data_IF_421308285948
#
_entry.id   IF_421308285948
#
_cell.length_a   1.000
_cell.length_b   1.000
_cell.length_c   1.000
_cell.angle_alpha   90.00
_cell.angle_beta   90.00
_cell.angle_gamma   90.00
#
_symmetry.space_group_name_H-M   'P 1'
#
loop_
_entity.id
_entity.type
_entity.pdbx_description
1 polymer ?
#
# COMPACT_ATOMS: atom_id res chain seq x y z
N UNK A 1 21.52 42.47 -12.31
CA UNK A 1 22.19 43.16 -11.44
C UNK A 1 21.68 43.20 -10.26
N UNK A 2 20.43 44.15 -10.36
CA UNK A 2 19.35 43.72 -8.88
C UNK A 2 18.90 42.13 -8.41
N UNK A 3 18.38 41.64 -9.87
CA UNK A 3 18.12 40.37 -9.57
C UNK A 3 19.09 39.50 -9.04
N UNK A 4 20.21 39.27 -9.57
CA UNK A 4 21.22 38.69 -9.04
C UNK A 4 21.67 38.48 -7.69
N UNK A 5 21.89 40.13 -7.03
CA UNK A 5 21.88 40.45 -6.06
C UNK A 5 20.85 39.75 -4.84
N UNK A 6 19.71 40.47 -5.11
CA UNK A 6 18.28 39.92 -4.45
C UNK A 6 18.54 38.13 -4.13
N UNK A 7 18.79 37.55 -4.90
CA UNK A 7 19.00 36.00 -5.34
C UNK A 7 20.06 35.47 -4.18
N UNK A 8 21.58 35.96 -3.89
CA UNK A 8 22.28 35.92 -3.68
C UNK A 8 21.91 36.32 -2.07
N UNK A 9 21.56 37.60 -1.50
CA UNK A 9 20.84 37.88 -0.41
C UNK A 9 20.12 36.94 0.40
N UNK A 10 18.92 36.28 -0.45
CA UNK A 10 18.08 35.65 -0.20
C UNK A 10 18.32 34.17 -0.07
N UNK A 11 19.78 33.67 -0.87
CA UNK A 11 20.41 32.41 -0.61
C UNK A 11 19.29 31.32 -1.29
N UNK A 12 18.88 31.92 -2.91
CA UNK A 12 18.11 31.04 -3.59
C UNK A 12 19.14 29.65 -4.04
N UNK A 13 18.08 28.78 -3.49
CA UNK A 13 19.48 27.43 -4.56
C UNK A 13 19.33 27.71 -5.99
N UNK A 14 20.34 27.30 -6.16
CA UNK A 14 20.78 27.44 -8.38
C UNK A 14 19.92 26.41 -8.72
N UNK A 15 19.92 24.99 -7.90
CA UNK A 15 19.61 23.81 -8.33
C UNK A 15 18.07 23.45 -7.95
N UNK A 16 17.24 22.45 -8.39
CA UNK A 16 16.02 22.28 -8.09
C UNK A 16 15.04 23.16 -7.80
N UNK A 17 14.27 22.87 -7.04
CA UNK A 17 12.54 23.81 -6.71
C UNK A 17 13.02 24.64 -5.61
N UNK A 18 12.92 26.06 -6.13
CA UNK A 18 13.31 26.84 -4.81
C UNK A 18 12.19 28.69 -4.90
N UNK A 19 11.34 28.42 -3.94
CA UNK A 19 10.74 29.25 -3.78
C UNK A 19 10.66 30.50 -3.86
N UNK A 20 12.14 30.67 -3.18
CA UNK A 20 12.46 31.95 -3.26
C UNK A 20 12.96 32.75 -4.95
N UNK A 21 13.85 31.72 -5.30
CA UNK A 21 14.15 32.33 -6.78
C UNK A 21 13.11 32.01 -7.89
N UNK A 22 11.75 31.44 -7.41
CA UNK A 22 10.72 31.68 -8.32
C UNK A 22 9.90 32.74 -8.32
N UNK A 23 10.02 33.57 -6.81
CA UNK A 23 9.16 34.44 -6.71
C UNK A 23 10.12 35.67 -7.11
N UNK A 24 11.45 35.43 -7.06
CA UNK A 24 11.82 37.19 -7.62
C UNK A 24 11.70 36.68 -9.13
N UNK A 25 12.15 35.57 -9.89
CA UNK A 25 12.02 35.15 -11.62
C UNK A 25 10.61 35.50 -11.73
N UNK A 26 9.69 35.61 -10.81
CA UNK A 26 8.13 36.13 -11.33
C UNK A 26 8.46 37.57 -11.33
N UNK A 27 8.62 38.15 -10.20
CA UNK A 27 8.44 39.30 -9.98
C UNK A 27 9.35 40.31 -11.43
N UNK A 28 10.39 39.51 -11.61
CA UNK A 28 11.24 39.94 -12.71
C UNK A 28 10.46 39.94 -13.83
N UNK A 29 10.01 39.05 -14.53
CA UNK A 29 9.75 38.99 -15.95
C UNK A 29 7.82 39.51 -15.60
N UNK A 30 7.35 40.14 -14.48
CA UNK A 30 6.36 40.57 -14.25
C UNK A 30 7.14 42.81 -15.13
N UNK A 31 7.72 42.58 -14.48
CA UNK A 31 8.84 43.92 -14.39
C UNK A 31 8.89 44.08 -16.51
N UNK A 32 9.50 42.86 -16.58
CA UNK A 32 10.16 42.40 -18.34
C UNK A 32 8.84 42.97 -18.98
N UNK A 33 7.58 42.37 -18.62
CA UNK A 33 6.22 42.32 -19.32
C UNK A 33 5.67 44.07 -19.14
N UNK A 34 5.68 44.92 -18.19
CA UNK A 34 5.77 45.96 -18.13
C UNK A 34 6.86 46.75 -18.96
N UNK A 35 7.61 46.77 -19.20
CA UNK A 35 8.79 47.57 -19.88
C UNK A 35 8.33 47.25 -21.45
N UNK A 36 8.67 46.27 -21.79
CA UNK A 36 7.73 45.74 -23.00
C UNK A 36 6.49 46.01 -23.88
N UNK A 37 5.50 46.34 -22.73
CA UNK A 37 4.39 47.05 -23.01
C UNK A 37 4.55 48.23 -23.18
N UNK A 38 5.12 49.28 -22.08
CA UNK A 38 5.30 50.24 -23.11
C UNK A 38 6.02 50.60 -24.31
N UNK A 39 7.06 49.67 -24.36
CA UNK A 39 7.70 50.08 -26.17
C UNK A 39 6.62 49.55 -26.82
N UNK A 40 5.57 48.53 -26.87
CA UNK A 40 4.81 47.53 -27.54
C UNK A 40 3.90 47.22 -26.62
N UNK A 41 2.34 47.19 -27.08
CA UNK A 41 1.48 46.78 -26.18
C UNK A 41 1.34 45.59 -26.72
N UNK A 42 1.23 45.47 -28.47
CA UNK A 42 0.93 43.74 -28.80
C UNK A 42 1.61 42.86 -28.11
N UNK A 43 2.98 42.68 -27.59
CA UNK A 43 3.98 42.37 -27.01
C UNK A 43 4.38 41.57 -25.89
N UNK A 44 3.77 42.89 -25.10
CA UNK A 44 3.47 42.71 -23.91
C UNK A 44 2.55 41.83 -23.45
N UNK A 45 1.26 42.36 -24.03
CA UNK A 45 -0.01 41.66 -24.18
C UNK A 45 0.14 39.84 -24.71
N UNK A 46 1.04 39.75 -25.47
CA UNK A 46 1.62 37.76 -25.36
C UNK A 46 2.76 37.68 -24.83
N UNK A 47 3.80 38.40 -23.82
CA UNK A 47 4.00 37.52 -23.07
C UNK A 47 3.36 37.34 -21.74
N UNK A 48 1.99 38.56 -21.73
CA UNK A 48 1.38 38.03 -20.46
C UNK A 48 0.30 36.78 -20.55
N UNK A 49 0.54 36.30 -22.20
CA UNK A 49 -0.46 35.36 -22.52
C UNK A 49 0.18 33.96 -21.93
N UNK A 50 1.75 34.07 -22.45
CA UNK A 50 2.81 33.19 -22.18
C UNK A 50 2.92 33.10 -21.11
N UNK A 51 2.84 33.55 -20.08
CA UNK A 51 3.04 33.91 -18.83
C UNK A 51 2.34 32.94 -18.08
N UNK A 52 0.55 33.38 -18.52
CA UNK A 52 -0.31 32.57 -17.74
C UNK A 52 -0.76 31.51 -17.86
N UNK A 53 0.02 30.96 -19.39
CA UNK A 53 -0.08 29.09 -20.03
C UNK A 53 0.95 28.37 -19.22
N UNK A 54 2.11 29.28 -19.03
CA UNK A 54 3.04 28.65 -18.26
C UNK A 54 2.51 28.34 -16.49
N UNK A 55 1.83 29.35 -15.71
CA UNK A 55 1.80 29.34 -14.62
C UNK A 55 0.58 28.24 -14.75
N UNK A 56 -0.48 28.36 -15.42
CA UNK A 56 -1.49 27.11 -15.82
C UNK A 56 -0.67 25.48 -15.58
N UNK A 57 0.52 25.66 -16.49
CA UNK A 57 1.15 24.17 -17.05
C UNK A 57 1.71 22.99 -15.78
N UNK A 58 2.08 24.67 -14.83
CA UNK A 58 2.66 24.39 -13.82
C UNK A 58 2.07 23.99 -12.28
N UNK A 59 0.95 24.59 -12.43
CA UNK A 59 0.05 24.34 -11.58
C UNK A 59 -0.56 22.56 -12.11
N UNK A 60 -0.99 22.39 -12.95
CA UNK A 60 -1.50 21.43 -13.38
C UNK A 60 -0.48 19.78 -13.04
N UNK A 61 0.70 20.75 -13.41
CA UNK A 61 2.07 19.40 -12.99
C UNK A 61 1.74 18.66 -11.74
N UNK A 62 2.22 20.37 -10.69
CA UNK A 62 2.06 19.99 -9.34
C UNK A 62 0.78 19.36 -8.73
N UNK A 63 -0.09 19.57 -9.21
CA UNK A 63 -1.45 18.70 -8.60
C UNK A 63 -1.40 17.07 -9.66
N UNK A 64 -1.14 17.18 -10.61
CA UNK A 64 -0.41 15.65 -11.12
C UNK A 64 0.67 14.78 -9.72
N UNK A 65 1.63 15.71 -9.50
CA UNK A 65 2.80 15.34 -8.90
C UNK A 65 2.40 14.54 -7.41
N UNK A 66 1.36 15.94 -6.70
CA UNK A 66 0.83 15.62 -5.29
C UNK A 66 -0.40 14.79 -5.30
N UNK A 67 -1.08 14.46 -6.65
CA UNK A 67 -1.54 12.82 -6.88
C UNK A 67 -1.24 11.58 -7.13
N UNK A 68 -0.26 11.73 -7.65
CA UNK A 68 0.86 10.44 -7.79
C UNK A 68 1.63 9.90 -6.20
N UNK A 69 1.91 11.34 -5.18
CA UNK A 69 2.71 10.84 -4.21
C UNK A 69 1.15 10.47 -3.36
N UNK A 70 -0.07 10.69 -3.36
CA UNK A 70 -0.71 10.26 -2.70
C UNK A 70 -1.84 9.10 -2.94
N UNK A 71 -1.69 8.60 -4.45
CA UNK A 71 -1.56 7.42 -4.89
C UNK A 71 -0.81 6.37 -4.36
N UNK A 72 0.66 6.50 -4.46
CA UNK A 72 1.74 5.74 -4.13
C UNK A 72 1.53 5.27 -2.44
N UNK A 73 1.07 6.15 -1.41
CA UNK A 73 1.24 5.95 -0.44
C UNK A 73 -0.27 4.99 0.10
N UNK A 74 -1.02 5.38 -0.67
CA UNK A 74 -2.63 4.54 -0.43
C UNK A 74 -2.06 3.04 -0.91
N UNK A 75 -1.63 3.05 -2.07
CA UNK A 75 -1.15 1.41 -2.64
C UNK A 75 0.06 0.80 -1.42
N UNK A 76 0.85 1.43 -0.63
CA UNK A 76 1.36 1.14 0.29
C UNK A 76 0.54 0.54 1.55
N UNK A 77 -0.48 1.51 2.15
CA UNK A 77 -1.77 1.15 3.01
C UNK A 77 -2.14 -0.11 3.00
N UNK A 78 -2.48 0.36 1.67
CA UNK A 78 -3.76 -1.41 1.55
C UNK A 78 -2.40 -2.48 1.15
N UNK A 79 -1.51 -2.49 0.61
CA UNK A 79 -0.40 -3.62 0.93
C UNK A 79 -0.04 -4.02 2.29
N UNK A 80 -0.09 -3.64 3.05
CA UNK A 80 0.38 -3.18 4.91
C UNK A 80 -0.96 -4.14 5.66
N UNK A 81 -2.23 -3.20 4.75
CA UNK A 81 -3.08 -4.12 5.88
C UNK A 81 -4.19 -5.01 5.21
N UNK A 82 -3.51 -5.79 3.60
CA UNK A 82 -3.47 -6.51 3.05
C UNK A 82 -2.90 -8.14 4.02
N UNK A 83 -1.52 -7.66 3.75
CA UNK A 83 -0.62 -7.92 4.64
C UNK A 83 -1.20 -8.72 6.09
N UNK A 84 -1.92 -7.70 7.22
CA UNK A 84 -2.27 -7.72 8.64
C UNK A 84 -3.26 -8.99 8.06
N UNK A 85 -4.32 -8.65 7.84
CA UNK A 85 -5.67 -9.34 7.18
C UNK A 85 -5.09 -11.11 7.04
N UNK A 86 -4.28 -11.34 6.37
CA UNK A 86 -3.69 -12.57 5.65
C UNK A 86 -3.02 -12.62 7.05
N UNK A 87 -2.12 -12.75 7.33
CA UNK A 87 -1.65 -12.77 8.30
C UNK A 87 -2.63 -13.41 10.09
N UNK A 88 -3.17 -12.87 10.07
CA UNK A 88 -4.72 -12.96 10.89
C UNK A 88 -5.40 -14.38 10.74
N UNK A 89 -5.70 -14.26 9.26
CA UNK A 89 -6.42 -15.99 8.48
C UNK A 89 -5.42 -16.72 8.78
N UNK A 90 -4.01 -16.55 9.09
CA UNK A 90 -3.67 -17.83 8.97
C UNK A 90 -3.72 -18.37 10.11
N UNK A 91 -3.27 -17.60 10.95
CA UNK A 91 -3.45 -17.89 12.43
C UNK A 91 -4.55 -18.83 13.08
N UNK A 92 -5.80 -17.53 12.57
CA UNK A 92 -7.00 -18.46 12.83
C UNK A 92 -7.16 -20.07 12.01
N UNK A 93 -6.70 -20.29 10.68
CA UNK A 93 -6.66 -21.34 10.20
C UNK A 93 -5.45 -22.22 10.95
N UNK A 94 -4.60 -21.86 11.54
CA UNK A 94 -3.53 -22.93 12.22
C UNK A 94 -4.26 -23.67 13.68
N UNK A 95 -5.26 -22.69 14.24
CA UNK A 95 -5.40 -22.91 15.47
C UNK A 95 -6.91 -23.77 15.34
N UNK A 96 -7.50 -23.51 13.95
CA UNK A 96 -8.88 -24.62 13.53
C UNK A 96 -7.66 -25.99 13.20
N UNK A 97 -6.85 -25.92 12.37
CA UNK A 97 -5.98 -26.94 11.78
C UNK A 97 -5.75 -28.20 13.16
N UNK A 98 -4.94 -27.36 14.51
CA UNK A 98 -5.11 -28.15 15.66
C UNK A 98 -6.20 -28.87 15.95
N UNK A 99 -6.78 -27.86 16.41
CA UNK A 99 -8.25 -29.14 16.69
C UNK A 99 -8.50 -29.89 16.05
N UNK A 100 -8.59 -29.57 14.67
CA UNK A 100 -9.52 -30.83 14.02
C UNK A 100 -8.39 -31.75 14.29
N UNK A 101 -7.15 -31.97 13.69
CA UNK A 101 -5.88 -32.44 14.31
C UNK A 101 -6.09 -33.58 15.36
N UNK A 102 -6.32 -32.67 16.52
CA UNK A 102 -7.14 -33.34 18.05
C UNK A 102 -8.07 -33.99 18.02
N UNK A 103 -8.95 -33.26 17.03
CA UNK A 103 -10.43 -34.63 17.05
C UNK A 103 -10.19 -36.03 16.23
N UNK A 104 -9.62 -35.35 15.14
CA UNK A 104 -9.13 -36.62 14.44
C UNK A 104 -8.25 -37.98 15.02
N UNK A 105 -7.49 -37.36 16.36
CA UNK A 105 -6.63 -38.30 16.29
C UNK A 105 -7.34 -38.82 18.15
N UNK A 106 -8.53 -38.10 18.45
CA UNK A 106 -9.26 -38.97 20.26
C UNK A 106 -10.38 -40.25 18.82
N UNK A 107 -11.14 -39.36 17.93
CA UNK A 107 -11.58 -40.30 17.21
C UNK A 107 -11.28 -41.74 16.71
N UNK A 108 -9.74 -41.62 16.15
CA UNK A 108 -9.58 -42.81 16.09
C UNK A 108 -8.99 -43.51 16.94
N UNK A 109 -8.48 -43.12 18.13
CA UNK A 109 -8.31 -44.04 19.26
C UNK A 109 -9.45 -44.33 20.03
N UNK A 110 -10.76 -43.87 19.79
CA UNK A 110 -11.82 -44.08 20.22
C UNK A 110 -12.46 -45.67 18.89
N UNK A 111 -12.01 -45.62 17.80
CA UNK A 111 -12.39 -46.17 16.98
C UNK A 111 -11.75 -47.70 17.51
N UNK A 112 -10.27 -47.38 17.58
CA UNK A 112 -9.50 -48.70 17.68
C UNK A 112 -9.78 -50.00 19.07
N UNK A 113 -10.11 -48.67 20.00
CA UNK A 113 -11.07 -49.37 21.21
C UNK A 113 -11.68 -49.98 20.80
N UNK A 114 -13.21 -49.70 20.41
CA UNK A 114 -14.26 -50.19 20.03
C UNK A 114 -13.62 -51.88 19.16
N UNK A 115 -12.74 -52.04 18.32
CA UNK A 115 -12.96 -52.74 17.62
C UNK A 115 -11.89 -54.02 18.39
N UNK A 116 -11.07 -53.51 19.31
CA UNK A 116 -10.26 -54.19 20.20
C UNK A 116 -11.42 -54.89 20.99
N UNK A 117 -12.60 -54.09 21.73
CA UNK A 117 -13.56 -54.73 22.43
C UNK A 117 -14.15 -56.13 21.42
N UNK A 118 -14.55 -54.81 20.08
CA UNK A 118 -15.21 -56.12 19.69
C UNK A 118 -14.66 -57.56 19.09
N UNK A 119 -13.13 -57.58 18.71
CA UNK A 119 -12.25 -59.21 18.52
C UNK A 119 -12.31 -59.87 19.96
N UNK A 120 -12.19 -59.28 21.23
CA UNK A 120 -12.20 -60.10 22.60
C UNK A 120 -13.68 -60.44 22.58
N UNK A 121 -14.45 -59.73 22.29
CA UNK A 121 -15.64 -60.27 22.42
C UNK A 121 -16.25 -61.67 21.44
N UNK A 122 -16.04 -61.22 20.11
CA UNK A 122 -15.93 -62.67 19.16
C UNK A 122 -14.89 -63.56 19.84
N UNK A 123 -13.77 -63.53 19.88
CA UNK A 123 -13.00 -64.33 20.09
C UNK A 123 -13.17 -65.43 21.92
N UNK A 124 -14.19 -64.61 22.66
CA UNK A 124 -14.24 -65.22 24.15
C UNK A 124 -15.83 -65.99 23.20
N UNK A 125 -16.65 -65.54 22.31
CA UNK A 125 -18.45 -66.41 21.87
C UNK A 125 -17.40 -67.79 21.18
N UNK A 126 -16.52 -67.15 20.26
CA UNK A 126 -15.98 -68.74 19.41
C UNK A 126 -15.47 -69.69 20.28
N UNK A 127 -14.95 -68.97 21.92
CA UNK A 127 -14.04 -69.96 22.91
C UNK A 127 -15.03 -71.00 23.95
N UNK A 128 -16.26 -70.45 24.03
CA UNK A 128 -17.67 -70.97 24.60
C UNK A 128 -18.28 -71.73 23.75
N UNK A 129 -18.52 -71.41 22.07
CA UNK A 129 -19.04 -72.47 21.31
C UNK A 129 -18.18 -73.24 21.17
N UNK A 130 -16.97 -73.17 20.93
CA UNK A 130 -16.05 -74.63 20.93
C UNK A 130 -16.10 -75.57 22.01
N UNK A 131 -16.04 -75.15 23.35
CA UNK A 131 -16.24 -75.28 24.95
C UNK A 131 -17.84 -76.34 24.69
N UNK A 132 -19.07 -75.50 24.48
CA UNK A 132 -20.45 -76.42 24.34
C UNK A 132 -19.74 -77.71 22.80
N UNK A 133 -19.19 -77.46 22.31
CA UNK A 133 -19.33 -78.32 21.28
C UNK A 133 -18.47 -79.78 21.72
N UNK A 134 -16.88 -79.77 22.33
CA UNK A 134 -16.55 -80.54 23.26
C UNK A 134 -17.01 -81.26 24.44
N UNK A 135 -18.44 -80.99 24.84
CA UNK A 135 -18.93 -81.69 25.66
C UNK A 135 -20.46 -82.55 25.00
#
# INVERSE_FOLDING_TARGET
EQLDTALQQQQARETGICPVRRRLFEQCFDELIRQVTVNCCERGLLLLRVRDEMRMTMAAYQTLYESSIAFGIRKALQSEQGKSDMEECIAELRDVKAELERQVAELRAKAEQVERRATELRAKAEQVERRATEL
#
